data_IF_446192394722
#
_entry.id   IF_446192394722
#
_cell.length_a   1.000
_cell.length_b   1.000
_cell.length_c   1.000
_cell.angle_alpha   90.00
_cell.angle_beta   90.00
_cell.angle_gamma   90.00
#
_symmetry.space_group_name_H-M   'P 1'
#
loop_
_entity.id
_entity.type
_entity.pdbx_description
1 polymer ?
#
# COMPACT_ATOMS: atom_id res chain seq x y z
N UNK A 1 -29.31 15.79 -8.31
CA UNK A 1 -28.81 14.61 -7.52
C UNK A 1 -28.62 13.46 -8.58
N UNK A 2 -27.50 12.63 -8.69
CA UNK A 2 -28.01 11.33 -8.97
C UNK A 2 -28.23 10.39 -8.34
N UNK A 3 -29.26 9.92 -8.46
CA UNK A 3 -29.57 8.60 -7.50
C UNK A 3 -28.45 7.61 -7.30
N UNK A 4 -27.73 6.75 -6.31
CA UNK A 4 -27.60 5.64 -6.07
C UNK A 4 -27.61 4.40 -7.48
N UNK A 5 -26.98 3.92 -8.14
CA UNK A 5 -26.95 2.96 -8.84
C UNK A 5 -26.87 1.43 -7.64
N UNK A 6 -27.45 0.62 -7.48
CA UNK A 6 -27.70 -0.44 -6.95
C UNK A 6 -26.48 -0.80 -6.41
N UNK A 7 -25.67 -1.18 -7.16
CA UNK A 7 -24.18 -1.01 -6.08
C UNK A 7 -23.61 -0.49 -4.93
N UNK A 8 -24.15 0.91 -5.56
CA UNK A 8 -23.65 1.74 -4.03
C UNK A 8 -25.15 1.97 -3.16
N UNK A 9 -26.13 1.73 -3.28
CA UNK A 9 -27.55 1.93 -2.78
C UNK A 9 -27.23 -0.12 -1.59
N UNK A 10 -26.87 -0.76 -1.81
CA UNK A 10 -26.23 -1.68 -1.26
C UNK A 10 -25.16 -1.78 -0.69
N UNK A 11 -24.03 -1.15 -0.93
CA UNK A 11 -23.21 -0.70 -0.03
C UNK A 11 -23.25 0.23 1.06
N UNK A 12 -24.34 1.25 0.76
CA UNK A 12 -24.89 2.39 2.03
C UNK A 12 -25.43 1.75 2.77
N UNK A 13 -26.13 0.44 2.37
CA UNK A 13 -27.08 -0.48 3.54
C UNK A 13 -25.90 -1.39 4.16
N UNK A 14 -24.56 -1.49 3.64
CA UNK A 14 -23.17 -2.50 4.36
C UNK A 14 -22.90 -1.92 5.89
N UNK A 15 -22.55 -0.31 5.05
CA UNK A 15 -22.20 0.97 5.67
C UNK A 15 -22.96 1.21 6.82
N UNK A 16 -24.31 1.18 6.50
CA UNK A 16 -25.32 1.61 7.46
C UNK A 16 -25.71 0.81 8.53
N UNK A 17 -25.95 -0.52 7.99
CA UNK A 17 -26.13 -1.82 9.70
C UNK A 17 -25.08 -2.28 9.82
N UNK A 18 -24.01 -2.33 9.12
CA UNK A 18 -22.93 -3.29 9.62
C UNK A 18 -21.28 -2.23 10.25
N UNK A 19 -21.12 -1.41 9.60
CA UNK A 19 -20.11 -0.82 9.57
C UNK A 19 -18.73 -0.78 8.96
N UNK A 20 -19.31 -1.71 7.92
CA UNK A 20 -18.13 -2.51 7.36
C UNK A 20 -18.41 -2.15 5.73
N UNK A 21 -17.79 -2.53 4.65
CA UNK A 21 -18.01 -2.62 3.37
C UNK A 21 -18.49 -4.07 2.74
N UNK A 22 -19.48 -3.94 1.66
CA UNK A 22 -19.99 -5.36 1.18
C UNK A 22 -18.58 -6.48 1.40
N UNK A 23 -19.02 -7.50 1.26
CA UNK A 23 -18.25 -8.77 0.89
C UNK A 23 -18.47 -8.77 -0.35
N UNK A 24 -16.91 -9.44 -1.55
CA UNK A 24 -17.32 -9.47 -2.81
C UNK A 24 -18.40 -10.36 -2.96
N UNK A 25 -18.98 -11.63 -2.50
CA UNK A 25 -19.52 -12.59 -2.52
C UNK A 25 -21.28 -11.93 -2.30
N UNK A 26 -21.57 -10.79 -1.11
CA UNK A 26 -22.81 -10.31 -1.03
C UNK A 26 -22.97 -9.26 -1.65
N UNK A 27 -21.74 -8.48 -2.22
CA UNK A 27 -22.40 -7.24 -2.72
C UNK A 27 -22.75 -8.03 -4.18
N UNK A 28 -22.35 -8.68 -5.30
CA UNK A 28 -22.77 -10.04 -6.39
C UNK A 28 -24.05 -10.51 -6.02
N UNK A 29 -24.47 -10.89 -4.56
CA UNK A 29 -25.70 -11.65 -4.64
C UNK A 29 -26.59 -10.68 -4.78
N UNK A 30 -26.73 -9.19 -3.39
CA UNK A 30 -27.78 -8.31 -3.75
C UNK A 30 -27.99 -7.67 -4.94
N UNK A 31 -27.01 -7.24 -6.22
CA UNK A 31 -27.05 -6.56 -6.91
C UNK A 31 -27.79 -7.38 -8.39
N UNK A 32 -27.74 -8.87 -8.17
CA UNK A 32 -28.61 -10.15 -8.70
C UNK A 32 -29.76 -9.96 -8.08
N UNK A 33 -30.69 -9.94 -7.01
CA UNK A 33 -31.69 -10.01 -6.76
C UNK A 33 -32.14 -8.21 -6.53
N UNK A 34 -31.35 -7.20 -7.26
CA UNK A 34 -31.89 -6.43 -7.51
C UNK A 34 -31.85 -6.04 -9.08
N UNK A 35 -31.24 -6.91 -10.04
CA UNK A 35 -31.06 -6.93 -11.20
C UNK A 35 -32.51 -8.02 -11.75
N UNK A 36 -32.78 -8.88 -10.63
CA UNK A 36 -34.09 -9.39 -11.07
C UNK A 36 -35.47 -8.81 -10.58
N UNK A 37 -35.10 -7.74 -10.51
CA UNK A 37 -36.59 -7.00 -9.90
C UNK A 37 -36.84 -6.58 -8.59
N UNK A 38 -36.08 -7.72 -7.68
CA UNK A 38 -36.13 -6.84 -6.07
C UNK A 38 -36.03 -5.08 -5.73
N UNK A 39 -37.02 -5.04 -4.93
CA UNK A 39 -36.49 -3.84 -4.90
C UNK A 39 -35.28 -3.38 -3.61
N UNK A 40 -35.40 -1.83 -3.70
CA UNK A 40 -33.89 -1.49 -2.63
C UNK A 40 -34.87 -1.77 -0.56
N UNK A 41 -36.38 -1.52 -1.23
CA UNK A 41 -36.79 -1.60 0.83
C UNK A 41 -37.34 -3.57 0.59
N UNK A 42 -37.28 -4.22 -0.40
CA UNK A 42 -37.34 -6.02 -0.03
C UNK A 42 -35.87 -6.17 0.28
N UNK A 43 -34.96 -5.84 0.02
CA UNK A 43 -33.59 -5.86 0.10
C UNK A 43 -33.12 -5.65 1.31
N UNK A 44 -33.70 -4.48 1.73
CA UNK A 44 -33.18 -4.30 3.18
C UNK A 44 -34.14 -5.10 4.33
N UNK A 45 -35.38 -5.13 3.89
CA UNK A 45 -36.16 -6.28 4.51
C UNK A 45 -35.51 -7.91 4.68
N UNK A 46 -35.07 -7.99 3.64
CA UNK A 46 -34.15 -9.25 3.48
C UNK A 46 -33.22 -9.32 4.30
N UNK A 47 -32.41 -8.52 4.10
CA UNK A 47 -31.19 -8.12 4.98
C UNK A 47 -31.25 -8.11 6.11
N UNK A 48 -32.11 -7.34 6.92
CA UNK A 48 -32.53 -7.20 8.50
C UNK A 48 -32.75 -8.22 9.30
N UNK A 49 -33.38 -9.63 8.49
CA UNK A 49 -33.70 -11.41 8.57
C UNK A 49 -32.22 -11.77 8.51
N UNK A 50 -31.02 -11.48 7.98
CA UNK A 50 -30.11 -12.40 8.55
C UNK A 50 -29.23 -12.13 9.51
N UNK A 51 -28.50 -13.25 10.18
CA UNK A 51 -28.01 -13.68 11.29
C UNK A 51 -27.55 -12.65 11.80
N UNK A 52 -26.40 -11.81 10.87
CA UNK A 52 -25.53 -10.67 11.43
C UNK A 52 -26.65 -9.37 11.77
N UNK A 53 -27.51 -9.21 11.20
CA UNK A 53 -28.25 -8.04 10.96
C UNK A 53 -28.72 -7.98 12.02
N UNK A 54 -29.60 -9.70 12.11
CA UNK A 54 -30.59 -9.20 13.57
C UNK A 54 -30.01 -8.61 15.25
N UNK A 55 -28.67 -8.88 15.36
CA UNK A 55 -28.11 -8.64 16.41
C UNK A 55 -27.36 -7.09 16.18
N UNK A 56 -27.41 -6.36 15.07
CA UNK A 56 -26.95 -5.33 14.80
C UNK A 56 -28.10 -3.63 14.49
N UNK A 57 -29.05 -4.39 13.91
CA UNK A 57 -29.68 -3.01 13.28
C UNK A 57 -31.40 -3.83 12.94
N UNK A 58 -31.71 -5.45 12.68
CA UNK A 58 -32.69 -5.94 13.17
C UNK A 58 -33.45 -6.19 14.21
N UNK A 59 -34.03 -7.00 14.50
CA UNK A 59 -35.56 -6.97 15.10
C UNK A 59 -34.78 -7.32 17.08
N UNK A 60 -33.80 -7.81 17.13
CA UNK A 60 -33.40 -7.97 18.35
C UNK A 60 -32.73 -6.87 19.50
N UNK A 61 -32.82 -5.97 18.32
CA UNK A 61 -32.14 -4.88 19.39
C UNK A 61 -33.23 -3.73 19.82
N UNK A 62 -33.08 -2.84 20.51
CA UNK A 62 -34.57 -1.47 20.71
C UNK A 62 -34.09 -0.51 19.54
N UNK A 63 -34.90 0.00 19.46
CA UNK A 63 -35.23 0.98 18.40
C UNK A 63 -33.75 2.02 18.27
N UNK A 64 -33.38 2.70 20.14
CA UNK A 64 -32.79 3.61 20.60
C UNK A 64 -31.12 2.61 19.88
N UNK A 65 -30.93 1.46 19.89
CA UNK A 65 -30.21 0.84 19.53
C UNK A 65 -29.90 0.57 18.14
N UNK A 66 -31.07 0.67 17.57
CA UNK A 66 -30.73 0.67 16.27
C UNK A 66 -30.28 2.21 15.77
N UNK A 67 -30.82 3.32 15.66
CA UNK A 67 -30.49 4.69 15.45
C UNK A 67 -29.17 5.02 16.08
N UNK A 68 -28.66 4.54 17.06
CA UNK A 68 -27.25 4.49 17.31
C UNK A 68 -26.32 3.84 16.50
N UNK A 69 -26.61 3.02 15.59
CA UNK A 69 -26.01 1.81 15.39
C UNK A 69 -25.97 2.73 13.72
N UNK A 70 -26.88 2.98 13.57
CA UNK A 70 -26.75 3.82 12.16
C UNK A 70 -25.94 5.10 12.06
N UNK A 71 -26.41 5.81 13.09
CA UNK A 71 -25.58 6.70 13.31
C UNK A 71 -24.04 6.99 13.57
N UNK A 72 -23.80 5.88 14.57
CA UNK A 72 -22.05 5.41 14.29
C UNK A 72 -21.54 4.71 13.01
N UNK A 73 -21.97 3.67 12.82
CA UNK A 73 -21.81 3.06 11.25
C UNK A 73 -21.73 4.32 9.92
N UNK A 74 -22.58 4.87 9.78
CA UNK A 74 -23.16 5.86 8.71
C UNK A 74 -22.10 7.27 8.82
N UNK A 75 -22.26 7.67 10.01
CA UNK A 75 -21.79 9.48 9.93
C UNK A 75 -20.88 9.22 11.28
N UNK A 76 -20.00 8.36 11.55
CA UNK A 76 -19.05 7.88 12.72
C UNK A 76 -19.31 9.27 14.12
N UNK A 77 -20.77 9.53 14.64
CA UNK A 77 -20.56 10.01 15.45
C UNK A 77 -22.23 9.47 16.15
N UNK A 78 -22.65 9.49 17.52
CA UNK A 78 -23.80 9.60 18.11
C UNK A 78 -24.65 10.31 17.27
N UNK A 79 -25.57 10.21 17.59
CA UNK A 79 -26.86 10.97 16.98
C UNK A 79 -26.74 12.47 17.99
N UNK A 80 -27.13 13.60 17.97
CA UNK A 80 -27.49 14.87 18.65
C UNK A 80 -28.74 14.61 18.99
N UNK A 81 -29.23 15.26 19.93
CA UNK A 81 -30.64 15.55 20.83
C UNK A 81 -32.21 15.37 19.53
N UNK A 82 -31.69 16.66 18.30
CA UNK A 82 -32.72 16.92 17.74
C UNK A 82 -32.57 15.32 16.22
N UNK A 83 -31.36 15.33 15.82
CA UNK A 83 -31.23 14.40 15.13
C UNK A 83 -31.89 13.21 15.52
N UNK A 84 -31.71 12.45 16.73
CA UNK A 84 -32.26 11.31 17.43
C UNK A 84 -33.67 11.26 17.40
N UNK A 85 -34.15 12.76 18.09
CA UNK A 85 -35.79 13.00 18.07
C UNK A 85 -35.98 12.75 16.29
N UNK A 86 -35.68 13.14 15.34
CA UNK A 86 -36.52 13.10 14.31
C UNK A 86 -36.40 11.49 13.76
N UNK A 87 -35.33 10.95 13.84
CA UNK A 87 -35.19 9.56 13.33
C UNK A 87 -36.36 8.75 14.08
N UNK A 88 -36.40 8.43 15.42
CA UNK A 88 -37.34 8.21 16.43
C UNK A 88 -38.69 8.40 15.91
N UNK A 89 -39.01 9.67 15.51
CA UNK A 89 -40.18 9.75 15.15
C UNK A 89 -40.31 9.85 13.98
N UNK A 90 -39.93 9.32 13.06
CA UNK A 90 -39.90 8.89 11.48
C UNK A 90 -39.90 7.35 11.93
N UNK A 91 -39.29 7.12 12.81
CA UNK A 91 -39.09 5.27 13.13
C UNK A 91 -40.74 4.86 13.46
N UNK A 92 -41.40 5.80 14.43
CA UNK A 92 -42.58 5.78 15.09
C UNK A 92 -43.99 5.79 14.17
N UNK A 93 -43.72 6.66 13.11
CA UNK A 93 -44.66 7.13 12.15
C UNK A 93 -44.33 6.10 10.95
N UNK A 94 -43.43 5.37 10.84
CA UNK A 94 -43.11 4.15 10.09
C UNK A 94 -43.59 2.82 9.99
N UNK A 95 -43.41 2.73 11.81
CA UNK A 95 -43.51 1.49 11.91
C UNK A 95 -42.84 0.14 11.08
N UNK A 96 -41.94 0.55 10.06
CA UNK A 96 -41.43 -0.54 9.52
C UNK A 96 -40.02 0.37 9.46
N UNK A 97 -38.73 -0.85 9.44
CA UNK A 97 -37.30 -0.54 9.79
C UNK A 97 -36.50 -0.48 8.11
N UNK A 98 -36.89 -1.25 7.93
CA UNK A 98 -36.58 -1.17 6.19
C UNK A 98 -36.74 0.11 5.71
N UNK A 99 -37.98 0.79 5.98
CA UNK A 99 -38.27 1.78 5.49
C UNK A 99 -37.63 3.12 6.03
N UNK A 100 -37.65 2.81 7.07
CA UNK A 100 -36.85 3.47 8.12
C UNK A 100 -35.44 3.97 7.51
N UNK A 101 -34.82 2.68 7.38
CA UNK A 101 -33.26 2.82 7.02
C UNK A 101 -32.99 3.02 5.40
N UNK A 102 -33.95 3.03 4.78
CA UNK A 102 -34.18 3.43 3.72
C UNK A 102 -33.75 4.82 3.80
N UNK A 103 -34.96 5.55 3.92
CA UNK A 103 -34.97 7.32 4.64
C UNK A 103 -33.86 7.99 5.22
N UNK A 104 -33.00 6.94 6.25
CA UNK A 104 -32.12 7.55 6.33
C UNK A 104 -30.73 7.30 5.40
N UNK A 105 -30.64 6.80 4.74
CA UNK A 105 -29.37 6.20 3.71
C UNK A 105 -29.80 7.68 2.92
N UNK A 106 -31.24 7.86 2.14
CA UNK A 106 -31.41 8.73 1.47
C UNK A 106 -31.42 10.05 1.46
N UNK A 107 -31.34 10.74 3.11
CA UNK A 107 -31.36 11.91 3.40
C UNK A 107 -30.13 12.10 3.77
N UNK A 108 -29.01 11.58 3.87
CA UNK A 108 -27.59 11.48 3.86
C UNK A 108 -27.07 11.78 2.57
N UNK A 109 -27.39 10.95 1.17
CA UNK A 109 -27.30 10.88 0.54
C UNK A 109 -27.33 12.30 -0.71
N UNK A 110 -29.08 12.65 -0.57
CA UNK A 110 -29.52 13.80 -0.79
C UNK A 110 -29.31 15.00 -0.10
N UNK A 111 -27.89 15.16 1.43
CA UNK A 111 -28.11 15.90 2.62
C UNK A 111 -26.76 16.34 1.47
N UNK A 112 -26.12 17.31 2.04
CA UNK A 112 -25.20 18.22 1.71
C UNK A 112 -23.60 18.64 2.90
N UNK A 113 -22.84 18.99 2.41
CA UNK A 113 -21.63 18.52 3.76
C UNK A 113 -21.18 17.57 4.02
N UNK A 114 -20.92 17.62 5.36
CA UNK A 114 -19.48 17.08 5.84
C UNK A 114 -20.26 15.09 5.82
N UNK A 115 -21.02 15.59 6.46
CA UNK A 115 -22.47 14.18 6.29
C UNK A 115 -22.39 13.42 4.72
N UNK A 116 -22.60 13.79 3.62
CA UNK A 116 -23.05 13.45 2.82
C UNK A 116 -21.31 13.09 2.17
N UNK A 117 -20.34 13.49 2.54
CA UNK A 117 -19.24 13.48 1.69
C UNK A 117 -18.39 12.34 2.41
N UNK A 118 -18.97 12.25 3.69
CA UNK A 118 -18.19 11.03 4.55
C UNK A 118 -19.10 9.49 3.86
N UNK A 119 -20.41 9.66 3.70
CA UNK A 119 -21.31 8.13 3.09
C UNK A 119 -20.34 7.96 1.87
N UNK A 120 -20.41 8.96 0.73
CA UNK A 120 -19.96 9.12 -0.33
C UNK A 120 -18.16 8.35 -0.19
N UNK A 121 -17.37 8.74 0.45
CA UNK A 121 -15.78 8.55 0.83
C UNK A 121 -15.97 6.89 0.98
N UNK A 122 -16.91 6.65 1.70
CA UNK A 122 -17.11 5.28 2.27
C UNK A 122 -17.66 4.16 1.19
N UNK A 123 -18.44 4.96 0.17
CA UNK A 123 -19.04 3.86 -0.19
C UNK A 123 -17.87 3.59 -1.49
N UNK A 124 -17.39 4.78 -1.77
CA UNK A 124 -15.70 4.71 -3.10
C UNK A 124 -15.01 3.16 -2.51
N UNK A 125 -14.80 4.13 -1.19
CA UNK A 125 -13.61 2.66 -0.51
C UNK A 125 -13.93 1.59 -0.15
N UNK A 126 -15.89 1.43 0.02
CA UNK A 126 -16.29 -0.21 0.24
C UNK A 126 -16.77 -0.74 -1.21
N UNK A 127 -16.84 -0.40 -2.55
CA UNK A 127 -16.80 -0.64 -3.67
C UNK A 127 -15.78 -1.14 -4.26
N UNK A 128 -14.29 -0.33 -3.59
CA UNK A 128 -13.16 -0.77 -4.42
C UNK A 128 -12.75 -1.76 -3.42
N UNK A 129 -13.21 -1.92 -2.46
CA UNK A 129 -12.59 -3.01 -1.36
C UNK A 129 -13.59 -4.74 -1.94
N UNK A 130 -14.98 -4.31 -1.98
CA UNK A 130 -15.76 -5.83 -2.66
C UNK A 130 -15.29 -6.16 -4.23
N UNK A 131 -14.71 -5.19 -4.96
CA UNK A 131 -14.10 -5.38 -6.10
C UNK A 131 -12.28 -5.93 -5.91
N UNK A 132 -11.71 -5.91 -4.98
CA UNK A 132 -10.50 -6.34 -4.77
C UNK A 132 -10.45 -7.76 -4.42
N UNK A 133 -9.14 -8.14 -4.26
CA UNK A 133 -8.60 -9.61 -4.12
C UNK A 133 -8.78 -9.85 -2.38
N UNK A 134 -9.18 -9.19 -1.55
CA UNK A 134 -8.91 -9.29 -0.57
C UNK A 134 -10.28 -9.04 0.14
N UNK A 135 -11.39 -8.42 -0.80
CA UNK A 135 -12.81 -8.24 -0.95
C UNK A 135 -13.37 -9.13 -0.17
N UNK A 136 -13.30 -10.04 0.22
CA UNK A 136 -14.07 -11.42 1.55
C UNK A 136 -13.57 -11.01 3.23
N UNK A 137 -12.14 -10.47 3.13
CA UNK A 137 -12.09 -10.10 4.38
C UNK A 137 -12.78 -9.53 5.43
N UNK A 138 -13.85 -9.79 5.89
CA UNK A 138 -14.59 -9.04 6.77
C UNK A 138 -14.12 -8.19 8.08
N UNK A 139 -12.55 -8.33 8.69
CA UNK A 139 -12.43 -8.08 9.67
C UNK A 139 -11.55 -6.42 8.63
N UNK A 140 -11.31 -6.31 7.74
CA UNK A 140 -10.34 -5.68 6.70
C UNK A 140 -11.63 -4.79 6.24
N UNK A 141 -12.74 -5.25 6.16
CA UNK A 141 -13.75 -4.70 5.59
C UNK A 141 -14.82 -3.51 6.49
N UNK A 142 -14.14 -3.88 7.61
CA UNK A 142 -15.06 -3.00 9.26
C UNK A 142 -13.39 -1.82 9.49
N UNK A 143 -12.19 -2.75 9.64
CA UNK A 143 -11.11 -1.45 10.06
C UNK A 143 -10.79 -0.35 8.78
N UNK A 144 -11.10 -0.35 7.16
CA UNK A 144 -10.55 0.32 6.66
C UNK A 144 -11.77 1.08 6.53
N UNK A 145 -13.21 1.42 6.93
CA UNK A 145 -14.08 2.51 7.04
C UNK A 145 -13.89 2.93 8.32
N UNK A 146 -13.22 2.48 8.86
CA UNK A 146 -13.66 3.41 10.95
C UNK A 146 -12.56 4.20 10.46
N UNK A 147 -11.87 4.62 9.29
CA UNK A 147 -10.67 5.50 9.46
C UNK A 147 -11.02 6.73 8.55
N UNK A 148 -12.10 6.01 7.69
CA UNK A 148 -12.94 7.08 6.52
C UNK A 148 -13.29 8.48 7.23
N UNK A 149 -12.73 9.74 6.51
CA UNK A 149 -13.63 10.85 7.49
C UNK A 149 -14.34 11.39 6.12
N UNK A 150 -14.76 12.43 6.46
CA UNK A 150 -15.42 13.59 4.90
C UNK A 150 -14.04 14.30 4.25
N UNK A 151 -12.80 14.11 4.85
CA UNK A 151 -11.79 14.73 4.15
C UNK A 151 -10.91 13.86 3.08
N UNK A 152 -10.85 14.35 2.11
CA UNK A 152 -10.39 13.13 0.69
C UNK A 152 -8.82 12.72 0.97
N UNK A 153 -8.10 13.32 1.99
CA UNK A 153 -6.82 12.62 2.24
C UNK A 153 -7.04 10.84 3.14
N UNK A 154 -8.22 11.04 4.08
CA UNK A 154 -8.80 9.64 4.50
C UNK A 154 -9.27 8.99 3.17
N UNK A 155 -9.96 9.42 2.20
CA UNK A 155 -10.08 8.43 1.39
C UNK A 155 -9.00 7.81 0.51
N UNK A 156 -7.84 8.85 -0.08
CA UNK A 156 -6.68 9.02 -0.44
C UNK A 156 -6.01 7.15 -0.33
N UNK A 157 -5.91 7.42 1.57
CA UNK A 157 -4.93 6.41 2.28
C UNK A 157 -5.76 5.08 2.86
N UNK A 158 -7.09 5.31 2.38
CA UNK A 158 -7.99 4.03 2.37
C UNK A 158 -8.19 3.54 1.36
N UNK A 159 -7.91 3.85 0.38
CA UNK A 159 -7.34 3.41 -0.64
C UNK A 159 -5.92 2.87 -1.34
N UNK A 160 -5.40 3.41 -0.54
CA UNK A 160 -3.95 2.81 -0.77
C UNK A 160 -3.42 1.64 0.07
N UNK A 161 -4.04 1.83 1.09
CA UNK A 161 -4.31 0.83 2.25
C UNK A 161 -5.20 -0.73 1.61
N UNK A 162 -5.89 -0.42 1.23
CA UNK A 162 -6.95 -1.78 0.03
C UNK A 162 -5.70 -2.41 -1.14
N UNK A 163 -4.83 -0.97 -1.88
CA UNK A 163 -4.42 -1.36 -2.65
C UNK A 163 -2.73 -2.87 -1.85
N UNK A 164 -2.51 -1.96 -1.10
CA UNK A 164 -1.60 -3.09 -0.41
C UNK A 164 -1.79 -3.97 -0.28
N UNK A 165 -2.76 -4.09 0.56
CA UNK A 165 -3.37 -5.79 0.95
C UNK A 165 -3.72 -6.44 -0.14
N UNK A 166 -4.40 -6.34 -1.10
CA UNK A 166 -4.68 -6.46 -2.84
C UNK A 166 -3.74 -6.88 -3.50
N UNK A 167 -2.22 -6.05 -3.60
CA UNK A 167 -0.89 -6.19 -3.86
C UNK A 167 -0.25 -5.81 -2.59
N UNK A 168 -0.29 -6.85 -1.61
CA UNK A 168 0.87 -6.91 -0.72
C UNK A 168 2.33 -6.49 -1.69
N UNK A 169 3.40 -5.06 -1.43
CA UNK A 169 3.93 -5.07 -2.09
C UNK A 169 4.78 -6.16 -1.42
N UNK A 170 4.93 -7.06 -2.76
CA UNK A 170 6.05 -8.74 -2.69
C UNK A 170 7.19 -7.97 -1.93
N UNK A 171 7.21 -8.44 -0.56
CA UNK A 171 8.40 -7.80 -0.08
C UNK A 171 9.31 -8.12 -0.90
N UNK A 172 10.27 -7.39 -1.60
CA UNK A 172 10.93 -7.30 -2.65
C UNK A 172 12.06 -8.51 -2.50
N UNK A 173 11.59 -9.30 -3.42
CA UNK A 173 12.50 -10.37 -3.60
C UNK A 173 13.43 -10.97 -3.44
N UNK A 174 13.96 -11.60 -2.77
CA UNK A 174 15.70 -11.39 -1.80
C UNK A 174 16.17 -10.65 -2.81
N UNK A 175 17.28 -9.69 -2.18
CA UNK A 175 17.87 -8.29 -3.19
C UNK A 175 18.67 -9.53 -4.77
N UNK A 176 18.29 -9.13 -5.70
CA UNK A 176 18.84 -9.84 -7.35
C UNK A 176 19.84 -8.86 -7.47
N UNK A 177 20.91 -9.03 -6.63
CA UNK A 177 22.25 -8.43 -7.37
C UNK A 177 22.97 -7.34 -7.87
N UNK A 178 24.25 -7.16 -7.49
CA UNK A 178 24.98 -6.22 -7.79
C UNK A 178 26.17 -7.01 -9.10
N UNK A 179 26.19 -6.21 -10.47
CA UNK A 179 26.73 -7.33 -11.35
C UNK A 179 28.45 -6.78 -12.00
N UNK A 180 28.95 -7.62 -11.33
CA UNK A 180 30.56 -7.13 -12.47
C UNK A 180 30.95 -7.91 -13.22
N UNK A 181 31.72 -6.98 -14.06
CA UNK A 181 31.76 -7.88 -15.48
C UNK A 181 30.52 -8.77 -16.14
N UNK A 182 29.46 -8.49 -16.35
CA UNK A 182 28.68 -8.91 -16.69
C UNK A 182 28.09 -10.89 -15.67
N UNK A 183 28.46 -10.55 -14.30
CA UNK A 183 28.06 -11.60 -13.11
C UNK A 183 27.11 -10.94 -12.42
N UNK A 184 26.12 -11.55 -12.03
CA UNK A 184 24.87 -10.96 -10.64
C UNK A 184 25.44 -11.36 -9.60
N UNK A 185 26.06 -10.89 -8.51
CA UNK A 185 26.78 -11.28 -6.86
C UNK A 185 25.02 -10.95 -5.89
N UNK A 186 24.71 -12.05 -5.79
CA UNK A 186 23.07 -12.40 -4.97
C UNK A 186 23.18 -11.73 -3.39
N UNK A 187 21.94 -11.32 -3.21
CA UNK A 187 21.06 -10.79 -2.26
C UNK A 187 21.86 -9.98 -0.72
N UNK A 188 21.50 -8.96 -0.44
CA UNK A 188 22.21 -7.81 0.98
C UNK A 188 20.66 -8.35 2.12
N UNK A 189 20.90 -8.20 2.99
CA UNK A 189 20.18 -7.89 4.51
C UNK A 189 20.69 -6.88 5.13
N UNK A 190 19.97 -6.45 5.36
CA UNK A 190 19.96 -4.68 6.30
C UNK A 190 20.46 -4.57 7.64
N UNK A 191 20.22 -6.13 8.41
CA UNK A 191 20.15 -6.26 9.96
C UNK A 191 21.69 -6.35 10.52
N UNK A 192 22.54 -5.92 9.94
CA UNK A 192 24.18 -6.19 10.84
C UNK A 192 24.62 -4.82 10.60
N UNK A 193 24.88 -4.01 11.65
CA UNK A 193 26.36 -2.74 11.55
C UNK A 193 27.72 -2.99 12.15
N UNK A 194 27.52 -4.60 11.61
CA UNK A 194 29.16 -4.99 11.26
C UNK A 194 29.32 -5.49 10.13
N UNK A 195 30.73 -4.81 9.82
CA UNK A 195 31.28 -5.18 8.77
C UNK A 195 31.41 -6.13 7.94
N UNK A 196 30.30 -6.47 6.79
CA UNK A 196 29.85 -7.56 6.06
C UNK A 196 31.16 -8.12 5.04
N UNK A 197 31.41 -9.39 6.15
CA UNK A 197 32.86 -10.62 6.20
C UNK A 197 31.63 -11.23 5.11
N UNK A 198 32.11 -11.60 3.35
CA UNK A 198 31.02 -12.35 2.80
C UNK A 198 31.63 -13.81 3.44
N UNK A 199 31.13 -14.51 3.49
CA UNK A 199 31.23 -16.14 3.60
C UNK A 199 30.29 -16.88 3.02
N UNK A 200 30.96 -17.12 2.00
CA UNK A 200 30.54 -18.79 0.96
C UNK A 200 30.10 -20.09 1.89
N UNK A 201 28.99 -20.39 1.46
CA UNK A 201 28.58 -21.54 2.43
C UNK A 201 29.14 -22.59 1.46
N UNK A 202 29.51 -24.13 2.28
CA UNK A 202 30.00 -25.04 1.65
C UNK A 202 28.88 -26.01 1.00
N UNK A 203 29.01 -25.92 0.07
CA UNK A 203 28.78 -26.85 -1.21
C UNK A 203 28.60 -26.98 -2.86
N UNK A 204 29.21 -26.03 -3.49
CA UNK A 204 29.50 -25.79 -4.63
C UNK A 204 31.22 -25.41 -5.11
N UNK A 205 31.34 -26.49 -5.71
CA UNK A 205 32.70 -26.27 -6.39
C UNK A 205 32.77 -25.75 -7.41
N UNK A 206 33.62 -24.05 -7.24
CA UNK A 206 33.86 -23.24 -8.51
C UNK A 206 34.77 -22.68 -8.25
N UNK A 207 36.05 -23.31 -8.93
CA UNK A 207 37.58 -22.26 -8.82
C UNK A 207 36.64 -20.66 -9.58
N UNK A 208 36.38 -20.00 -8.58
CA UNK A 208 36.70 -18.34 -9.04
C UNK A 208 38.22 -18.13 -8.74
N UNK A 209 39.22 -17.88 -10.42
CA UNK A 209 40.41 -17.09 -10.07
C UNK A 209 40.72 -16.11 -9.13
N UNK A 210 42.22 -16.14 -8.11
CA UNK A 210 42.38 -15.61 -7.07
C UNK A 210 42.45 -14.16 -7.10
N UNK A 211 41.90 -13.47 -7.70
CA UNK A 211 41.42 -12.33 -7.55
C UNK A 211 40.60 -11.23 -7.36
N UNK A 212 39.13 -11.91 -6.61
CA UNK A 212 38.33 -11.36 -6.06
C UNK A 212 38.43 -11.04 -4.79
N UNK A 213 39.39 -12.24 -4.07
CA UNK A 213 39.54 -12.09 -2.44
C UNK A 213 40.44 -10.48 -2.01
N UNK A 214 40.87 -9.97 -3.63
CA UNK A 214 41.75 -9.07 -2.88
C UNK A 214 40.35 -7.41 -3.02
N UNK A 215 39.34 -7.57 -3.54
CA UNK A 215 38.70 -6.36 -3.75
C UNK A 215 37.19 -5.92 -2.72
N UNK A 216 36.86 -5.03 -2.25
CA UNK A 216 36.23 -4.40 -0.98
C UNK A 216 35.50 -3.90 -1.48
N UNK A 217 34.05 -4.16 -1.75
CA UNK A 217 32.55 -2.91 -1.82
C UNK A 217 32.41 -2.28 -0.21
N UNK A 218 32.43 -1.35 -0.10
CA UNK A 218 31.38 -0.49 1.35
C UNK A 218 30.74 0.54 1.17
N UNK A 219 29.43 0.40 1.72
CA UNK A 219 28.46 1.28 1.53
C UNK A 219 27.97 2.12 2.72
N UNK A 220 27.93 3.02 2.90
CA UNK A 220 28.00 3.66 4.02
C UNK A 220 26.49 5.11 3.25
N UNK A 221 25.45 5.33 3.43
CA UNK A 221 24.39 5.94 3.37
C UNK A 221 24.59 5.91 1.55
N UNK A 222 24.53 7.54 0.97
CA UNK A 222 24.49 7.47 -0.46
C UNK A 222 25.87 7.30 -1.11
N UNK A 223 27.05 7.11 -0.11
CA UNK A 223 28.60 6.75 -0.14
C UNK A 223 29.00 5.14 -0.42
N UNK A 224 29.55 5.41 -1.93
CA UNK A 224 30.35 3.71 -2.32
C UNK A 224 31.78 3.39 -1.85
N UNK A 225 32.35 2.84 -1.59
CA UNK A 225 33.78 3.06 -1.74
C UNK A 225 33.77 1.66 -1.79
N UNK A 226 35.23 1.60 -2.76
CA UNK A 226 36.07 0.25 -3.48
C UNK A 226 37.29 0.08 -3.52
N UNK A 227 37.86 -0.64 -2.65
CA UNK A 227 39.28 -0.85 -1.94
C UNK A 227 39.31 -2.00 -2.21
N UNK A 228 41.06 -2.66 -2.01
CA UNK A 228 41.42 -3.75 -2.11
C UNK A 228 42.03 -3.83 -0.90
N UNK A 229 41.73 -5.36 -0.21
CA UNK A 229 42.61 -5.88 0.48
C UNK A 229 44.18 -6.29 0.28
N UNK A 230 45.07 -5.50 0.23
CA UNK A 230 46.18 -5.47 -0.24
C UNK A 230 47.02 -4.67 -0.31
N UNK A 231 48.59 -5.05 0.37
CA UNK A 231 49.93 -4.07 1.02
C UNK A 231 49.40 -3.01 0.49
N UNK A 232 50.25 -1.96 1.32
CA UNK A 232 50.39 -0.56 0.72
C UNK A 232 51.21 -0.32 -0.60
N UNK A 233 50.77 0.20 -1.21
CA UNK A 233 51.65 0.23 -2.77
C UNK A 233 51.08 -0.27 -3.54
N UNK A 234 50.50 -1.68 -3.21
CA UNK A 234 50.07 -2.41 -4.36
C UNK A 234 48.69 -2.03 -5.05
N UNK A 235 48.69 -2.32 -6.35
CA UNK A 235 47.28 -1.81 -7.39
C UNK A 235 46.42 -3.06 -8.36
N UNK A 236 45.43 -2.93 -8.43
CA UNK A 236 44.79 -3.88 -9.37
C UNK A 236 44.34 -2.81 -10.63
N UNK A 237 44.91 -3.16 -11.90
CA UNK A 237 44.09 -2.70 -13.03
C UNK A 237 42.89 -3.05 -13.70
N UNK A 238 41.85 -2.22 -13.98
CA UNK A 238 40.53 -2.75 -14.48
C UNK A 238 40.14 -2.57 -16.02
N UNK A 239 40.22 -3.53 -16.59
CA UNK A 239 40.71 -3.42 -18.55
C UNK A 239 38.62 -3.21 -18.67
N UNK A 240 38.63 -2.37 -19.47
CA UNK A 240 37.07 -2.63 -20.09
C UNK A 240 35.52 -2.84 -18.59
N UNK A 241 36.13 -2.53 -17.60
CA UNK A 241 34.82 -2.49 -16.37
C UNK A 241 33.96 -1.49 -16.71
N UNK A 242 32.86 -1.53 -16.85
CA UNK A 242 31.65 -0.65 -16.38
C UNK A 242 30.67 -1.02 -15.08
N UNK A 243 30.46 -0.26 -14.21
CA UNK A 243 29.80 -1.10 -13.31
C UNK A 243 28.34 0.00 -13.04
N UNK A 244 27.52 -1.04 -12.92
CA UNK A 244 25.80 -0.24 -13.12
C UNK A 244 25.20 -0.08 -11.74
N UNK A 245 24.64 0.68 -11.17
CA UNK A 245 23.87 0.96 -9.86
C UNK A 245 22.59 1.00 -10.33
N UNK A 246 21.37 0.31 -9.84
CA UNK A 246 20.37 0.22 -10.03
C UNK A 246 19.46 0.53 -9.20
N UNK A 247 18.43 1.62 -8.84
CA UNK A 247 17.47 1.81 -7.56
C UNK A 247 16.55 0.70 -8.25
N UNK A 248 16.49 -0.54 -8.49
CA UNK A 248 15.79 -1.55 -8.50
C UNK A 248 14.03 -1.59 -7.81
N UNK A 249 14.20 -0.85 -6.72
CA UNK A 249 12.81 -0.17 -6.17
C UNK A 249 12.39 0.69 -5.80
N UNK A 250 13.61 1.66 -6.34
CA UNK A 250 12.77 3.14 -6.37
C UNK A 250 12.67 3.78 -5.02
N UNK A 251 13.04 3.48 -3.98
CA UNK A 251 13.52 3.72 -2.87
C UNK A 251 14.18 5.15 -2.70
N UNK A 252 15.10 5.56 -3.36
CA UNK A 252 15.94 6.53 -3.20
C UNK A 252 15.22 7.50 -4.61
N UNK A 253 15.50 8.66 -3.80
CA UNK A 253 15.24 9.95 -4.96
C UNK A 253 15.55 9.79 -6.60
N UNK A 254 15.15 10.00 -7.46
CA UNK A 254 15.90 10.17 -8.74
C UNK A 254 17.09 10.36 -9.13
N UNK A 255 18.24 9.87 -9.13
CA UNK A 255 19.60 9.80 -9.75
C UNK A 255 19.27 11.00 -10.67
N UNK A 256 20.25 11.69 -10.66
CA UNK A 256 20.72 12.92 -10.68
C UNK A 256 22.10 13.08 -11.69
N UNK A 257 23.05 12.49 -10.78
CA UNK A 257 24.74 12.94 -10.97
C UNK A 257 25.86 11.98 -10.07
N UNK A 258 26.73 11.84 -10.12
CA UNK A 258 27.26 11.18 -9.48
C UNK A 258 28.89 12.13 -9.03
N UNK A 259 28.93 12.41 -7.91
CA UNK A 259 30.16 13.15 -7.39
C UNK A 259 31.78 12.11 -6.73
N UNK A 260 32.22 12.66 -7.52
CA UNK A 260 33.70 11.74 -7.64
C UNK A 260 34.51 12.09 -5.90
N UNK A 261 34.45 11.53 -4.87
CA UNK A 261 35.26 11.86 -3.66
C UNK A 261 36.36 11.56 -3.62
N UNK A 262 36.94 10.74 -4.12
CA UNK A 262 38.36 10.17 -4.17
C UNK A 262 38.56 9.19 -5.07
N UNK A 263 39.33 9.33 -6.13
CA UNK A 263 40.33 8.44 -6.76
C UNK A 263 41.67 7.75 -6.79
N UNK A 264 41.33 6.50 -6.16
CA UNK A 264 42.61 6.22 -4.93
C UNK A 264 44.02 6.05 -5.83
N UNK A 265 44.25 7.09 -6.69
CA UNK A 265 45.74 6.85 -7.85
C UNK A 265 46.08 8.66 -8.09
N UNK A 266 45.11 9.23 -8.02
CA UNK A 266 44.94 11.11 -8.26
C UNK A 266 45.03 11.14 -9.47
N UNK A 267 44.62 10.00 -10.59
CA UNK A 267 43.79 10.30 -11.92
C UNK A 267 42.20 10.29 -12.23
N UNK A 268 42.17 11.54 -12.87
CA UNK A 268 40.42 11.46 -13.19
C UNK A 268 40.04 10.83 -14.56
N UNK A 269 39.74 9.36 -14.25
CA UNK A 269 39.20 8.79 -15.32
C UNK A 269 37.89 8.18 -15.09
N UNK A 270 36.66 8.41 -14.97
CA UNK A 270 35.68 7.56 -15.21
C UNK A 270 34.39 8.29 -15.51
N UNK A 271 34.04 8.22 -16.50
CA UNK A 271 32.25 8.63 -17.18
C UNK A 271 31.43 8.27 -16.82
N UNK A 272 30.46 8.62 -15.43
CA UNK A 272 29.41 8.24 -14.84
C UNK A 272 28.46 9.00 -15.82
N UNK A 273 27.04 7.80 -16.37
CA UNK A 273 26.51 8.90 -16.73
C UNK A 273 25.39 7.90 -16.35
N UNK A 274 24.29 9.11 -15.58
CA UNK A 274 22.90 8.51 -15.25
C UNK A 274 22.36 7.99 -16.47
N UNK A 275 22.04 6.76 -16.71
CA UNK A 275 21.39 6.36 -17.64
C UNK A 275 19.81 6.48 -17.78
N UNK A 276 19.41 6.68 -16.61
CA UNK A 276 17.80 6.62 -16.53
C UNK A 276 17.79 7.31 -14.96
N UNK A 277 16.32 7.38 -14.71
CA UNK A 277 16.43 8.05 -13.14
C UNK A 277 16.42 7.25 -12.02
N UNK A 278 16.60 5.74 -12.28
CA UNK A 278 16.66 5.04 -11.29
C UNK A 278 18.29 3.66 -11.45
N UNK A 279 19.15 4.20 -12.87
CA UNK A 279 20.00 3.70 -13.28
C UNK A 279 21.40 4.74 -12.88
N UNK A 280 22.17 4.10 -12.49
CA UNK A 280 23.63 4.78 -13.08
C UNK A 280 24.60 3.50 -13.02
N UNK A 281 25.44 4.30 -14.41
CA UNK A 281 26.26 3.70 -15.05
C UNK A 281 27.75 4.04 -15.05
N UNK A 282 28.54 3.63 -14.16
CA UNK A 282 30.59 3.98 -14.45
C UNK A 282 31.33 3.24 -14.73
N UNK A 283 31.87 4.12 -16.01
CA UNK A 283 32.71 3.26 -16.75
C UNK A 283 34.02 3.35 -15.38
N UNK A 284 34.77 2.28 -15.09
CA UNK A 284 35.80 2.42 -14.32
C UNK A 284 37.18 1.98 -14.71
N UNK A 285 36.79 1.34 -16.48
CA UNK A 285 38.43 1.17 -17.10
C UNK A 285 39.58 1.95 -16.96
N UNK A 286 41.00 1.54 -16.80
CA UNK A 286 42.01 1.95 -16.74
C UNK A 286 42.12 2.80 -15.07
N UNK A 287 40.55 2.21 -14.17
CA UNK A 287 41.62 3.01 -12.99
C UNK A 287 42.25 1.99 -11.80
N UNK A 288 43.38 2.08 -11.60
CA UNK A 288 43.67 1.58 -10.50
C UNK A 288 43.15 1.39 -8.97
N UNK A 289 43.03 0.02 -8.85
CA UNK A 289 42.02 -0.32 -7.27
C UNK A 289 43.74 -0.33 -6.03
N UNK A 290 43.44 0.37 -5.23
CA UNK A 290 44.48 0.24 -4.02
C UNK A 290 43.90 0.56 -2.81
N UNK A 291 45.05 -0.14 -1.88
CA UNK A 291 44.40 -0.08 -0.92
C UNK A 291 43.99 0.91 0.25
N UNK A 292 43.81 1.77 -0.62
CA UNK A 292 43.12 2.92 0.20
C UNK A 292 41.72 3.36 -0.91
N UNK A 293 41.25 2.89 -1.80
CA UNK A 293 40.44 2.64 -2.52
C UNK A 293 40.26 3.98 -3.03
N UNK A 294 38.92 4.28 -3.74
CA UNK A 294 38.20 4.80 -4.63
C UNK A 294 36.53 5.23 -4.18
N UNK A 295 36.24 6.13 -4.30
CA UNK A 295 34.73 6.47 -3.56
C UNK A 295 34.25 7.64 -4.51
N UNK A 296 33.04 7.80 -4.37
CA UNK A 296 31.71 8.36 -4.54
C UNK A 296 30.47 8.49 -4.33
N UNK A 297 29.71 9.69 -4.48
CA UNK A 297 28.61 9.76 -3.88
C UNK A 297 27.43 9.90 -5.52
N UNK A 298 26.26 8.89 -4.75
CA UNK A 298 25.59 9.07 -6.01
C UNK A 298 24.51 10.21 -5.43
N UNK A 299 24.17 11.64 -6.40
CA UNK A 299 23.13 12.77 -5.80
C UNK A 299 21.53 12.14 -6.29
N UNK A 300 20.60 12.69 -5.79
CA UNK A 300 19.25 12.70 -5.72
C UNK A 300 18.24 13.54 -5.08
#
# INVERSE_FOLDING_TARGET
>A
MAALDNSQSITALYVAAFGRAPDKGGLAYWNAQMDAGLTFDEVIGSFLLSKEATLMVGPDITDQGLLNSLYQNTLSRTPDIGGGQYWQGRLDSLQDRAIMIHEFIDAIVNGTGSDQQLLQNKLEVGQKFAASVSGNNLVYAKAMLTYVTSDAGSLTVAQAINNYFDNPVVAPATPKAISFEGRTLGAFSTDDTTLATFTVGSGDEWDIPNSFNQIKLDVNGTRLKIYADMPVGASIQLGGTILSIVDANNVFKDFKDVNVLNVGDGATRSIFTVTDKDTVTIDISGIAITSTGFEFSILG
#
